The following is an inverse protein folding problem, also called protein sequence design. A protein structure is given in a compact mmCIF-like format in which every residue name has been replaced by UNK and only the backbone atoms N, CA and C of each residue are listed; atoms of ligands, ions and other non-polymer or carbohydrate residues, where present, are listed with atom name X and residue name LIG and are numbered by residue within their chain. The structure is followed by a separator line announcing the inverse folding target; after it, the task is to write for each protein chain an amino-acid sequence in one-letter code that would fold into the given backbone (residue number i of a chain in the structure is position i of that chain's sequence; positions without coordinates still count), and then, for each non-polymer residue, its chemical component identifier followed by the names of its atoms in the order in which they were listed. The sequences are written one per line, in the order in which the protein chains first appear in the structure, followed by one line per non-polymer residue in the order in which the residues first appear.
data_IF_099252967644
#
_entry.id   IF_099252967644
#
_cell.length_a   1.000
_cell.length_b   1.000
_cell.length_c   1.000
_cell.angle_alpha   90.00
_cell.angle_beta   90.00
_cell.angle_gamma   90.00
#
_symmetry.space_group_name_H-M   'P 1'
#
loop_
_entity.id
_entity.type
_entity.pdbx_description
1 polymer ?
#
# COMPACT_ATOMS: atom_id res chain seq x y z
N UNK A 1 -23.56 57.40 -0.48
CA UNK A 1 -23.34 56.68 -0.81
C UNK A 1 -23.19 55.24 -0.35
N UNK A 2 -23.76 54.32 0.11
CA UNK A 2 -23.86 52.84 0.67
C UNK A 2 -22.73 52.33 0.02
N UNK A 3 -21.83 51.78 0.86
CA UNK A 3 -20.18 51.16 0.15
C UNK A 3 -20.78 49.49 0.70
N UNK A 4 -20.68 49.09 -0.32
CA UNK A 4 -21.41 47.34 -0.69
C UNK A 4 -20.63 46.87 0.02
N UNK A 5 -20.16 46.40 1.20
CA UNK A 5 -19.46 45.31 1.81
C UNK A 5 -19.74 43.81 0.88
N UNK A 6 -18.61 43.63 0.00
CA UNK A 6 -18.32 42.40 -0.46
C UNK A 6 -18.26 41.08 0.31
N UNK A 7 -18.59 39.82 0.48
CA UNK A 7 -18.99 38.50 1.50
C UNK A 7 -18.41 37.78 0.44
N UNK A 8 -16.73 37.60 0.62
CA UNK A 8 -16.38 36.21 0.05
C UNK A 8 -16.93 35.21 -0.04
N UNK A 9 -17.36 34.51 -0.75
CA UNK A 9 -18.36 33.15 -0.47
C UNK A 9 -16.87 32.38 -0.42
N UNK A 10 -16.21 31.32 0.44
CA UNK A 10 -15.50 30.70 0.56
C UNK A 10 -15.90 29.19 0.40
N UNK A 11 -16.40 28.61 -0.74
CA UNK A 11 -17.09 27.24 -0.90
C UNK A 11 -16.01 26.31 -0.83
N UNK A 12 -15.77 25.58 0.28
CA UNK A 12 -14.72 24.36 0.47
C UNK A 12 -15.47 23.35 0.71
N UNK A 13 -14.83 22.76 -1.02
CA UNK A 13 -15.63 21.99 -1.31
C UNK A 13 -14.67 20.36 -0.70
N UNK A 14 -15.37 19.91 0.19
CA UNK A 14 -14.92 18.75 0.77
C UNK A 14 -14.86 17.76 -0.29
N UNK A 15 -13.74 16.89 -0.74
CA UNK A 15 -13.41 16.16 -1.41
C UNK A 15 -13.86 14.78 -0.75
N UNK A 16 -15.36 14.43 -0.41
CA UNK A 16 -15.39 13.09 0.34
C UNK A 16 -14.77 12.16 -0.80
N UNK A 17 -13.44 11.45 -0.58
CA UNK A 17 -12.69 10.21 -0.99
C UNK A 17 -13.71 8.99 -1.12
N UNK A 18 -14.56 8.51 -1.82
CA UNK A 18 -14.98 7.47 -1.83
C UNK A 18 -14.48 6.24 -2.21
N UNK A 19 -13.86 5.80 -0.88
CA UNK A 19 -12.94 4.22 -1.40
C UNK A 19 -13.72 3.34 -2.17
N UNK A 20 -13.62 3.54 -3.13
CA UNK A 20 -13.92 2.52 -4.31
C UNK A 20 -13.86 1.26 -3.79
N UNK A 21 -14.21 0.69 -3.16
CA UNK A 21 -14.13 -1.25 -2.77
C UNK A 21 -13.87 -1.76 -4.03
N UNK A 22 -13.00 -2.05 -5.01
CA UNK A 22 -13.08 -2.83 -6.16
C UNK A 22 -13.86 -4.36 -5.81
N UNK A 23 -15.15 -4.65 -6.27
CA UNK A 23 -15.55 -5.78 -6.22
C UNK A 23 -14.52 -6.78 -6.55
N UNK A 24 -14.51 -7.96 -5.83
CA UNK A 24 -13.73 -9.04 -5.90
C UNK A 24 -13.80 -9.54 -7.79
N UNK A 25 -12.97 -9.59 -8.53
CA UNK A 25 -13.18 -10.31 -9.58
C UNK A 25 -13.20 -11.87 -9.52
N UNK A 26 -14.30 -11.89 -9.94
CA UNK A 26 -14.31 -13.93 -10.19
C UNK A 26 -13.51 -13.83 -10.92
N UNK A 27 -12.08 -15.08 -10.43
CA UNK A 27 -11.82 -15.79 -11.50
C UNK A 27 -12.42 -17.28 -12.22
N UNK A 28 -13.27 -17.63 -12.38
CA UNK A 28 -13.86 -18.61 -12.77
C UNK A 28 -13.82 -19.96 -12.14
N UNK A 29 -14.47 -20.35 -11.44
CA UNK A 29 -14.31 -21.79 -10.22
C UNK A 29 -14.67 -21.46 -8.88
N UNK A 30 -13.75 -22.02 -7.93
CA UNK A 30 -14.24 -21.75 -6.68
C UNK A 30 -13.01 -21.30 -6.17
N UNK A 31 -12.92 -20.28 -6.78
CA UNK A 31 -11.89 -18.80 -6.38
C UNK A 31 -12.35 -17.60 -6.50
N UNK A 32 -11.92 -16.52 -5.43
CA UNK A 32 -12.54 -14.88 -5.83
C UNK A 32 -11.07 -14.30 -5.74
N UNK A 33 -10.71 -13.14 -6.84
CA UNK A 33 -9.55 -12.23 -7.02
C UNK A 33 -9.91 -11.85 -5.24
N UNK A 34 -8.88 -11.53 -4.88
CA UNK A 34 -8.61 -10.48 -3.30
C UNK A 34 -7.38 -9.65 -3.55
N UNK A 35 -8.13 -8.42 -3.22
CA UNK A 35 -6.90 -7.37 -3.79
C UNK A 35 -6.43 -7.07 -2.05
N UNK A 36 -5.08 -6.51 -1.75
CA UNK A 36 -5.03 -6.20 -0.13
C UNK A 36 -3.39 -5.33 -0.51
N UNK A 37 -3.92 -4.15 0.15
CA UNK A 37 -2.70 -3.33 0.30
C UNK A 37 -1.70 -3.90 1.75
N UNK A 38 -0.29 -3.78 1.13
CA UNK A 38 0.83 -4.21 1.99
C UNK A 38 1.69 -3.02 2.30
N UNK A 39 2.37 -3.03 3.39
CA UNK A 39 3.28 -1.65 3.78
C UNK A 39 4.17 -2.94 4.55
N UNK A 40 5.52 -2.74 4.02
CA UNK A 40 7.11 -3.20 4.79
C UNK A 40 8.09 -1.96 5.06
N UNK A 41 8.48 -1.74 6.27
CA UNK A 41 9.07 -0.83 6.59
C UNK A 41 10.32 -1.53 6.45
N UNK A 42 11.11 -0.51 5.90
CA UNK A 42 12.47 -0.96 5.93
C UNK A 42 13.38 -0.45 7.50
N UNK A 43 14.68 -0.72 7.45
CA UNK A 43 15.77 -0.33 8.57
C UNK A 43 15.56 1.18 8.65
N UNK A 44 15.18 2.18 10.15
CA UNK A 44 15.54 3.32 10.09
C UNK A 44 16.61 3.78 9.61
N UNK A 45 16.90 4.69 9.03
CA UNK A 45 18.61 6.32 8.44
C UNK A 45 18.18 6.64 9.16
N UNK A 46 20.09 7.49 8.99
CA UNK A 46 19.99 9.04 9.21
C UNK A 46 19.92 9.93 8.35
N UNK A 47 18.65 9.47 6.92
CA UNK A 47 19.01 10.71 6.04
C UNK A 47 18.07 10.13 5.41
N UNK A 48 17.31 11.01 4.90
CA UNK A 48 15.86 10.47 4.02
C UNK A 48 16.00 9.85 2.86
N UNK A 49 17.16 10.32 2.19
CA UNK A 49 18.09 10.05 0.76
C UNK A 49 18.12 8.41 1.00
N UNK A 50 18.71 8.10 2.11
CA UNK A 50 19.31 6.53 2.44
C UNK A 50 17.85 6.16 2.90
N UNK A 51 17.14 6.38 3.36
CA UNK A 51 16.15 5.50 3.63
C UNK A 51 14.73 5.07 2.23
N UNK A 52 14.86 6.19 1.63
CA UNK A 52 14.26 6.40 0.21
C UNK A 52 15.10 5.18 -0.83
N UNK A 53 16.25 5.32 -1.21
CA UNK A 53 16.81 4.29 -1.58
C UNK A 53 16.72 2.88 -1.41
N UNK A 54 16.71 2.98 0.54
CA UNK A 54 16.61 1.27 0.78
C UNK A 54 14.78 0.87 0.15
N UNK A 55 14.15 1.71 0.74
CA UNK A 55 13.08 1.28 0.17
C UNK A 55 12.38 0.92 -0.88
N UNK A 56 13.37 1.62 -2.13
CA UNK A 56 13.51 1.41 -3.47
C UNK A 56 13.82 0.04 -3.69
N UNK A 57 15.12 -0.08 -3.52
CA UNK A 57 15.42 -1.50 -3.65
C UNK A 57 14.79 -2.53 -3.41
N UNK A 58 14.34 -2.53 -1.97
CA UNK A 58 13.03 -3.29 -1.75
C UNK A 58 11.88 -3.54 -2.42
N UNK A 59 11.42 -2.40 -2.66
CA UNK A 59 10.24 -2.39 -3.69
C UNK A 59 10.65 -3.19 -4.96
N UNK A 60 11.42 -3.01 -5.44
CA UNK A 60 12.42 -3.93 -6.44
C UNK A 60 12.10 -5.55 -6.28
N UNK A 61 12.65 -6.06 -4.99
CA UNK A 61 13.03 -7.14 -4.51
C UNK A 61 11.70 -7.68 -4.93
N UNK A 62 10.79 -7.13 -4.03
CA UNK A 62 9.65 -7.64 -4.14
C UNK A 62 8.96 -7.62 -5.25
N UNK A 63 9.21 -6.67 -6.55
CA UNK A 63 8.78 -7.31 -7.84
C UNK A 63 9.07 -8.47 -8.50
N UNK A 64 10.77 -8.64 -7.97
CA UNK A 64 11.33 -10.09 -8.87
C UNK A 64 11.20 -11.78 -8.02
N UNK A 65 10.17 -10.91 -6.71
CA UNK A 65 10.11 -12.51 -5.72
C UNK A 65 8.76 -13.40 -6.39
N UNK A 66 8.88 -14.54 -6.37
CA UNK A 66 7.61 -15.53 -7.07
C UNK A 66 6.68 -15.24 -6.20
N UNK A 67 5.43 -16.00 -6.00
CA UNK A 67 4.35 -15.71 -5.58
C UNK A 67 4.23 -16.59 -4.36
N UNK A 68 5.39 -17.36 -3.98
CA UNK A 68 5.35 -18.56 -3.11
C UNK A 68 6.54 -17.32 -1.98
N UNK A 69 7.30 -16.40 -2.80
CA UNK A 69 7.78 -15.69 -1.55
C UNK A 69 7.36 -14.41 -1.51
N UNK A 70 6.70 -13.74 -2.54
CA UNK A 70 5.59 -13.00 -1.70
C UNK A 70 4.56 -13.21 -0.88
N UNK A 71 4.21 -14.70 -1.21
CA UNK A 71 3.33 -14.97 0.11
C UNK A 71 3.66 -15.13 1.67
N UNK A 72 5.09 -15.42 1.41
CA UNK A 72 5.94 -15.27 2.65
C UNK A 72 6.29 -14.00 3.27
N UNK A 73 6.53 -13.21 2.54
CA UNK A 73 7.27 -11.82 2.73
C UNK A 73 6.43 -10.96 3.07
N UNK A 74 5.17 -10.66 2.52
CA UNK A 74 4.05 -10.46 2.62
C UNK A 74 3.17 -10.61 3.45
N UNK A 75 3.27 -11.91 4.52
CA UNK A 75 2.51 -12.60 5.23
C UNK A 75 1.26 -12.79 5.39
N UNK A 76 1.05 -13.61 3.92
CA UNK A 76 -0.32 -13.65 2.95
C UNK A 76 -0.37 -15.96 3.86
N UNK A 77 -1.65 -15.57 3.82
CA UNK A 77 -2.24 -16.95 4.69
C UNK A 77 -2.14 -17.70 3.42
N UNK A 78 -1.31 -18.94 3.49
CA UNK A 78 -1.65 -19.65 1.90
C UNK A 78 -2.77 -20.61 1.78
N UNK A 79 -3.37 -20.77 3.07
CA UNK A 79 -4.27 -22.69 3.17
C UNK A 79 -5.42 -22.39 2.16
N UNK A 80 -5.84 -20.93 2.20
CA UNK A 80 -7.08 -21.20 0.77
C UNK A 80 -6.50 -20.29 -0.15
N UNK A 81 -5.19 -19.88 -0.29
CA UNK A 81 -4.85 -19.50 -1.79
C UNK A 81 -4.21 -20.05 -2.95
N UNK A 82 -4.64 -20.23 -4.20
CA UNK A 82 -4.41 -20.96 -5.29
C UNK A 82 -2.80 -20.95 -5.09
N UNK A 83 -2.11 -21.91 -6.20
CA UNK A 83 -1.25 -21.83 -6.43
C UNK A 83 -0.35 -21.12 -6.98
N UNK A 84 0.62 -20.06 -7.35
CA UNK A 84 1.03 -19.12 -8.16
C UNK A 84 -0.10 -17.86 -8.40
N UNK A 85 -0.45 -17.66 -7.42
CA UNK A 85 -1.63 -16.46 -7.70
C UNK A 85 -1.10 -15.29 -7.38
N UNK A 86 -0.48 -15.29 -6.33
CA UNK A 86 0.00 -14.09 -5.67
C UNK A 86 0.59 -13.19 -6.55
N UNK A 87 0.72 -12.29 -6.83
CA UNK A 87 1.23 -10.91 -7.64
C UNK A 87 1.23 -9.78 -7.23
N UNK A 88 2.48 -8.80 -7.39
CA UNK A 88 2.03 -7.52 -6.87
C UNK A 88 1.39 -7.19 -8.09
N UNK A 89 0.31 -6.13 -7.96
CA UNK A 89 -0.31 -5.14 -9.06
C UNK A 89 0.59 -3.54 -9.22
N UNK A 90 0.63 -3.06 -10.31
CA UNK A 90 1.31 -1.82 -10.63
C UNK A 90 1.06 -0.67 -9.90
N UNK A 91 1.86 0.77 -9.46
CA UNK A 91 1.59 1.45 -8.92
C UNK A 91 1.94 1.19 -7.03
N UNK A 92 3.06 0.21 -6.76
CA UNK A 92 3.65 0.19 -5.99
C UNK A 92 4.50 1.53 -5.57
N UNK A 93 4.82 2.12 -4.40
CA UNK A 93 5.12 3.50 -4.49
C UNK A 93 6.00 3.24 -3.04
N UNK A 94 6.74 4.24 -2.77
CA UNK A 94 7.63 4.05 -1.26
C UNK A 94 7.63 6.01 -0.80
N UNK A 95 7.23 5.54 0.59
CA UNK A 95 7.55 6.94 1.44
C UNK A 95 8.34 7.01 2.52
N UNK A 96 8.73 8.26 3.11
CA UNK A 96 9.06 7.92 3.63
C UNK A 96 8.77 9.25 5.02
N UNK A 97 8.92 8.55 6.23
CA UNK A 97 8.31 9.29 7.67
C UNK A 97 9.84 9.55 8.15
N UNK A 98 9.90 10.88 8.82
CA UNK A 98 11.13 11.35 9.56
C UNK A 98 9.92 11.10 11.29
N UNK A 99 11.08 10.84 12.07
CA UNK A 99 10.43 10.26 13.23
C UNK A 99 11.56 10.54 14.30
N UNK A 100 11.15 10.89 15.55
CA UNK A 100 12.35 10.35 16.61
C UNK A 100 11.98 9.53 17.55
N UNK A 101 13.27 8.50 17.57
CA UNK A 101 13.29 7.40 18.48
C UNK A 101 12.96 7.36 19.94
N UNK A 102 12.98 6.54 20.86
CA UNK A 102 13.23 6.80 22.06
C UNK A 102 14.68 7.33 22.88
N UNK A 103 15.27 7.05 22.06
CA UNK A 103 16.64 8.21 22.49
C UNK A 103 16.66 9.21 22.25
N UNK A 104 15.95 9.70 21.28
CA UNK A 104 16.01 11.49 20.88
C UNK A 104 16.42 11.91 19.90
N UNK A 105 16.65 10.78 19.00
CA UNK A 105 17.51 10.96 18.12
C UNK A 105 16.57 11.11 16.62
N UNK A 106 16.79 11.95 15.48
CA UNK A 106 16.01 11.78 14.70
C UNK A 106 16.35 11.17 13.14
N UNK A 107 15.26 10.31 13.08
CA UNK A 107 15.53 8.80 11.93
C UNK A 107 14.75 8.88 11.35
N UNK A 108 14.99 8.31 10.08
CA UNK A 108 13.96 8.52 9.10
C UNK A 108 13.65 6.82 8.00
N UNK A 109 12.26 6.62 8.46
CA UNK A 109 11.66 5.13 8.33
C UNK A 109 11.46 5.22 6.88
N UNK A 110 11.78 4.39 5.30
CA UNK A 110 11.52 4.23 4.60
C UNK A 110 9.97 3.17 4.52
N UNK A 111 9.10 3.63 4.13
CA UNK A 111 7.47 2.47 3.65
C UNK A 111 7.92 2.27 2.40
N UNK A 112 7.66 0.86 2.26
CA UNK A 112 7.21 0.36 1.10
C UNK A 112 5.70 0.10 0.27
N UNK A 113 5.02 0.27 0.03
CA UNK A 113 3.44 0.22 0.10
C UNK A 113 3.40 -0.52 -1.39
N UNK A 114 2.62 -1.66 -1.27
CA UNK A 114 2.12 -2.55 -2.66
C UNK A 114 1.07 -2.99 -2.59
N UNK A 115 0.00 -2.94 -3.28
CA UNK A 115 -1.42 -3.59 -3.85
C UNK A 115 -0.61 -5.01 -4.67
N UNK A 116 -1.19 -6.06 -3.74
CA UNK A 116 -1.23 -7.17 -3.74
C UNK A 116 -2.67 -7.92 -4.59
N UNK A 117 -2.34 -8.89 -5.48
CA UNK A 117 -3.43 -10.05 -5.88
C UNK A 117 -3.07 -11.04 -5.15
N UNK A 118 -4.36 -11.79 -5.27
CA UNK A 118 -4.49 -13.29 -5.31
C UNK A 118 -5.17 -13.63 -5.20
N UNK A 119 -5.77 -15.23 -5.83
CA UNK A 119 -6.72 -15.84 -5.90
C UNK A 119 -7.29 -16.49 -4.62
N UNK A 120 -8.31 -16.38 -3.71
CA UNK A 120 -8.24 -17.06 -2.46
C UNK A 120 -9.74 -17.76 -2.83
N UNK A 121 -9.74 -19.05 -2.29
CA UNK A 121 -10.97 -20.32 -2.37
C UNK A 121 -11.98 -19.56 -1.65
N UNK A 122 -13.30 -19.62 -2.41
CA UNK A 122 -14.41 -19.23 -1.90
C UNK A 122 -14.96 -20.54 -1.23
N UNK A 123 -15.05 -19.86 0.41
CA UNK A 123 -15.65 -20.78 1.45
C UNK A 123 -17.18 -21.10 1.25
N UNK A 124 -17.90 -20.13 0.19
CA UNK A 124 -19.18 -19.99 0.27
C UNK A 124 -19.97 -20.87 -1.19
N UNK A 125 -19.12 -21.62 -1.72
CA UNK A 125 -19.63 -22.67 -2.34
C UNK A 125 -19.69 -24.45 -2.48
#
# INVERSE_FOLDING_TARGET
MKVLKTALLVTTMAITSASAFAQPTFTGGKYISREEMKTISVEPTATSDAAYQQALAELNSLKDMSSHELNKELNIVTFDVARNSTHLQDGGFVTVQERMNEQGQLEYLGTVNVKVNYAQRDSNR
#
